data_IF_944426250024
#
_entry.id   IF_944426250024
#
_cell.length_a   1.000
_cell.length_b   1.000
_cell.length_c   1.000
_cell.angle_alpha   90.00
_cell.angle_beta   90.00
_cell.angle_gamma   90.00
#
_symmetry.space_group_name_H-M   'P 1'
#
loop_
_entity.id
_entity.type
_entity.pdbx_description
1 polymer ?
#
# COMPACT_ATOMS: atom_id res chain seq x y z
N UNK A 1 22.10 27.41 8.30
CA UNK A 1 21.38 27.03 6.67
C UNK A 1 21.18 25.84 6.89
N UNK A 2 20.05 25.14 6.86
CA UNK A 2 19.71 23.44 6.93
C UNK A 2 18.16 23.59 6.10
N UNK A 3 18.27 23.57 5.20
CA UNK A 3 17.22 22.58 4.11
C UNK A 3 18.15 22.19 2.78
N UNK A 4 17.25 21.08 2.09
CA UNK A 4 17.39 20.83 0.72
C UNK A 4 17.95 19.28 0.91
N UNK A 5 17.83 18.52 1.91
CA UNK A 5 17.59 16.83 1.41
C UNK A 5 16.50 16.03 2.31
N UNK A 6 15.05 16.65 2.01
CA UNK A 6 14.40 15.63 2.24
C UNK A 6 14.51 14.76 1.34
N UNK A 7 14.73 13.37 1.08
CA UNK A 7 15.19 12.27 1.30
C UNK A 7 13.94 12.00 0.38
N UNK A 8 14.16 11.57 -1.08
CA UNK A 8 13.38 10.64 -1.93
C UNK A 8 11.92 9.84 -0.87
N UNK A 9 11.09 10.98 -0.96
CA UNK A 9 9.99 10.41 -0.12
C UNK A 9 9.26 9.02 -0.80
N UNK A 10 9.81 7.39 -0.08
CA UNK A 10 9.08 6.32 -0.68
C UNK A 10 7.62 6.44 -1.29
N UNK A 11 7.83 6.28 -2.61
CA UNK A 11 6.76 5.81 -3.16
C UNK A 11 6.88 4.29 -2.41
N UNK A 12 5.72 3.93 -2.16
CA UNK A 12 5.19 2.62 -2.16
C UNK A 12 4.19 2.68 -0.29
N UNK A 13 2.61 3.41 -0.99
CA UNK A 13 1.77 2.70 0.49
C UNK A 13 1.84 3.56 1.73
N UNK A 14 1.44 4.89 1.63
CA UNK A 14 1.63 5.66 2.94
C UNK A 14 0.07 6.24 3.13
N UNK A 15 -1.29 6.24 2.85
CA UNK A 15 -1.76 7.02 2.97
C UNK A 15 -3.28 6.27 2.92
N UNK A 16 -3.57 6.18 3.88
CA UNK A 16 -5.46 5.90 3.71
C UNK A 16 -6.59 6.93 3.48
N UNK A 17 -7.19 6.90 2.76
CA UNK A 17 -8.14 8.33 2.22
C UNK A 17 -9.31 7.92 2.21
N UNK A 18 -9.45 8.93 3.53
CA UNK A 18 -11.30 9.11 3.14
C UNK A 18 -12.10 9.92 2.34
N UNK A 19 -13.16 8.56 1.37
CA UNK A 19 -13.45 9.20 0.28
C UNK A 19 -14.88 8.84 0.14
N UNK A 20 -15.95 9.69 -0.02
CA UNK A 20 -17.37 10.02 0.32
C UNK A 20 -17.89 8.85 1.76
N UNK A 21 -16.96 8.75 2.48
CA UNK A 21 -17.63 8.54 4.08
C UNK A 21 -16.91 7.06 4.01
N UNK A 22 -16.17 6.28 3.11
CA UNK A 22 -15.60 5.10 2.93
C UNK A 22 -14.59 5.68 3.11
N UNK A 23 -13.57 4.40 4.06
CA UNK A 23 -12.07 4.41 4.44
C UNK A 23 -11.44 3.68 3.39
N UNK A 24 -10.50 3.95 2.46
CA UNK A 24 -9.89 3.32 1.45
C UNK A 24 -8.24 3.24 1.87
N UNK A 25 -8.10 1.76 2.39
CA UNK A 25 -6.90 1.09 2.72
C UNK A 25 -6.53 0.70 2.08
N UNK A 26 -5.38 0.32 1.35
CA UNK A 26 -4.45 -0.40 0.41
C UNK A 26 -4.73 -1.82 1.19
N UNK A 27 -5.01 -2.54 0.06
CA UNK A 27 -5.62 -4.18 0.65
C UNK A 27 -4.50 -5.16 0.77
N UNK A 28 -2.86 -4.64 0.47
CA UNK A 28 -2.22 -5.31 0.92
C UNK A 28 -1.32 -5.25 2.29
N UNK A 29 -1.59 -4.23 2.55
CA UNK A 29 -1.11 -3.99 4.09
C UNK A 29 -2.01 -4.25 4.83
N UNK A 30 -3.60 -4.24 4.94
CA UNK A 30 -4.05 -5.28 5.54
C UNK A 30 -4.24 -6.78 5.80
N UNK A 31 -4.04 -7.06 4.75
CA UNK A 31 -3.55 -8.49 4.68
C UNK A 31 -2.31 -9.45 4.95
N UNK A 32 -0.84 -8.41 5.10
CA UNK A 32 0.33 -8.81 5.49
C UNK A 32 -0.19 -8.68 6.91
N UNK A 33 -0.43 -7.38 7.65
CA UNK A 33 -0.70 -7.64 8.91
C UNK A 33 -1.60 -8.23 9.36
N UNK A 34 -2.53 -9.27 8.78
CA UNK A 34 -3.28 -10.37 9.54
C UNK A 34 -2.72 -11.41 9.48
N UNK A 35 -1.36 -11.67 8.71
CA UNK A 35 -0.73 -12.83 8.54
C UNK A 35 -0.67 -13.42 7.07
N UNK A 36 -1.49 -13.27 6.47
CA UNK A 36 -2.07 -13.11 4.98
C UNK A 36 -0.55 -13.03 4.03
N UNK A 37 -0.59 -13.81 3.21
CA UNK A 37 0.93 -13.82 1.71
C UNK A 37 -0.03 -13.09 0.77
N UNK A 38 0.33 -12.02 0.36
CA UNK A 38 -0.38 -11.84 -0.78
C UNK A 38 0.79 -11.63 -1.65
N UNK A 39 0.38 -12.60 -2.68
CA UNK A 39 1.02 -13.23 -4.04
C UNK A 39 0.18 -12.40 -5.50
N UNK A 40 1.31 -11.82 -6.52
CA UNK A 40 0.51 -10.87 -7.93
C UNK A 40 1.35 -11.68 -9.11
N UNK A 41 0.09 -12.50 -9.18
CA UNK A 41 0.06 -12.79 -10.71
C UNK A 41 0.14 -12.25 -11.76
N UNK A 42 1.40 -11.50 -12.40
CA UNK A 42 1.12 -10.45 -13.38
C UNK A 42 0.33 -10.69 -14.74
N UNK A 43 0.51 -12.14 -15.39
CA UNK A 43 -0.07 -12.78 -15.94
C UNK A 43 -1.45 -12.33 -16.56
N UNK A 44 -2.01 -13.07 -15.12
CA UNK A 44 -3.51 -13.24 -14.81
C UNK A 44 -4.36 -11.31 -14.27
N UNK A 45 -3.25 -11.02 -14.07
CA UNK A 45 -3.52 -9.69 -13.26
C UNK A 45 -3.88 -9.69 -11.97
N UNK A 46 -3.58 -10.73 -11.39
CA UNK A 46 -4.70 -11.12 -9.96
C UNK A 46 -4.17 -11.21 -8.69
N UNK A 47 -4.72 -10.76 -7.65
CA UNK A 47 -3.83 -11.07 -6.65
C UNK A 47 -4.15 -11.96 -5.92
N UNK A 48 -3.35 -13.35 -5.51
CA UNK A 48 -3.88 -14.71 -5.04
C UNK A 48 -3.53 -13.90 -2.84
N UNK A 49 -4.36 -14.51 -2.41
CA UNK A 49 -4.12 -14.52 -1.26
C UNK A 49 -4.55 -16.17 -0.55
N UNK A 50 -3.24 -16.13 -0.02
CA UNK A 50 -2.89 -17.97 0.80
C UNK A 50 -2.92 -17.50 2.80
#
# INVERSE_FOLDING_TARGET
>A
MIEQKKRCKRCDITEVKLINDKTMVPLRFLSENMGYTVTWDEAARTAVIE
#
